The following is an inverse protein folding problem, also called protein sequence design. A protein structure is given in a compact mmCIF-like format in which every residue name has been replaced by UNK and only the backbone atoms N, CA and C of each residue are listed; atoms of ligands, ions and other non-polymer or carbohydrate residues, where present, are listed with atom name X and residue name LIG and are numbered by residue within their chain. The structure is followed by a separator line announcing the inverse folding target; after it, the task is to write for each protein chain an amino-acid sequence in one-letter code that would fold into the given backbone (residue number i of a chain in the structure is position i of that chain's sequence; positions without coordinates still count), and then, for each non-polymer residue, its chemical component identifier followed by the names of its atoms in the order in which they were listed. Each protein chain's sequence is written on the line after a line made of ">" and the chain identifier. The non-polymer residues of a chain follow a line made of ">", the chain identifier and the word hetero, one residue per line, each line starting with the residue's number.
data_IF_314733700964
#
_entry.id   IF_314733700964
#
_cell.length_a   1.000
_cell.length_b   1.000
_cell.length_c   1.000
_cell.angle_alpha   90.00
_cell.angle_beta   90.00
_cell.angle_gamma   90.00
#
_symmetry.space_group_name_H-M   'P 1'
#
loop_
_entity.id
_entity.type
_entity.pdbx_description
1 polymer ?
#
# COMPACT_ATOMS: atom_id res chain seq x y z
N UNK A 1 64.41 29.75 -8.21
CA UNK A 1 64.26 30.00 -6.47
C UNK A 1 62.98 29.35 -6.56
N UNK A 2 62.48 28.70 -5.86
CA UNK A 2 61.31 28.21 -4.81
C UNK A 2 61.09 27.85 -3.47
N UNK A 3 60.32 28.16 -2.53
CA UNK A 3 60.63 28.46 -1.02
C UNK A 3 60.60 26.98 -0.57
N UNK A 4 61.51 27.15 0.58
CA UNK A 4 61.69 26.05 1.57
C UNK A 4 60.40 24.99 2.08
N UNK A 5 60.86 23.87 2.44
CA UNK A 5 59.82 23.15 3.39
C UNK A 5 60.20 24.00 4.85
N UNK A 6 58.85 23.66 5.37
CA UNK A 6 58.93 24.08 7.18
C UNK A 6 58.38 22.29 7.56
N UNK A 7 59.07 21.95 8.77
CA UNK A 7 58.56 20.15 9.47
C UNK A 7 58.81 20.58 10.68
N UNK A 8 56.94 20.61 11.00
CA UNK A 8 56.60 20.67 12.26
C UNK A 8 55.15 20.13 12.39
N UNK A 9 54.38 19.12 13.28
CA UNK A 9 54.84 18.64 14.27
C UNK A 9 54.53 17.02 14.82
N UNK A 10 54.49 16.09 15.13
CA UNK A 10 53.58 14.96 15.18
C UNK A 10 52.94 14.71 16.47
N UNK A 11 51.56 14.46 16.31
CA UNK A 11 51.18 13.51 17.45
C UNK A 11 50.43 12.29 16.49
N UNK A 12 50.37 10.93 17.13
CA UNK A 12 50.11 9.79 16.47
C UNK A 12 48.15 10.02 16.60
N UNK A 13 47.73 9.08 15.55
CA UNK A 13 46.32 8.72 15.89
C UNK A 13 46.58 7.52 15.03
N UNK A 14 46.24 6.14 15.08
CA UNK A 14 46.20 4.80 14.62
C UNK A 14 45.28 4.79 13.55
N UNK A 15 45.17 5.37 12.31
CA UNK A 15 44.53 4.62 11.15
C UNK A 15 44.22 3.85 11.02
N UNK A 16 44.04 2.83 11.28
CA UNK A 16 43.38 1.22 10.97
C UNK A 16 42.84 1.59 9.53
N UNK A 17 43.19 1.10 8.47
CA UNK A 17 42.51 1.20 7.35
C UNK A 17 41.22 -0.24 7.15
N UNK A 18 40.23 0.43 7.03
CA UNK A 18 39.30 -0.87 6.76
C UNK A 18 39.42 -1.45 5.52
N UNK A 19 39.11 -2.98 5.86
CA UNK A 19 39.34 -3.67 4.44
C UNK A 19 38.24 -3.28 3.18
N UNK A 20 38.48 -3.06 1.96
CA UNK A 20 37.31 -3.26 0.91
C UNK A 20 36.67 -4.21 0.79
N UNK A 21 34.95 -3.47 1.86
CA UNK A 21 33.93 -4.77 1.43
C UNK A 21 33.29 -4.05 0.36
N UNK A 22 33.79 -4.87 -0.57
CA UNK A 22 32.87 -5.63 -2.07
C UNK A 22 31.18 -5.61 -1.67
N UNK A 23 30.45 -4.99 -1.23
CA UNK A 23 29.17 -5.21 -0.92
C UNK A 23 28.04 -3.53 -1.38
N UNK A 24 27.40 -3.55 -2.07
CA UNK A 24 26.39 -2.42 -2.50
C UNK A 24 25.08 -2.87 -1.20
N UNK A 25 25.68 -2.17 -0.04
CA UNK A 25 25.07 -1.15 0.82
C UNK A 25 24.00 0.14 0.43
N UNK A 26 22.52 -0.29 0.99
CA UNK A 26 22.11 1.27 0.33
C UNK A 26 21.77 2.38 0.99
N UNK A 27 23.17 2.72 0.99
CA UNK A 27 23.83 3.46 2.22
C UNK A 27 23.39 5.13 1.94
N UNK A 28 23.41 5.30 0.98
CA UNK A 28 22.87 6.69 0.86
C UNK A 28 21.70 7.14 0.03
N UNK A 29 20.76 7.91 0.35
CA UNK A 29 19.45 8.20 0.07
C UNK A 29 20.10 9.55 -1.00
N UNK A 30 19.48 10.37 -2.18
CA UNK A 30 20.19 11.16 -3.18
C UNK A 30 19.19 12.47 -2.12
N UNK A 31 19.79 13.72 -1.99
CA UNK A 31 19.14 14.87 -1.38
C UNK A 31 17.60 14.86 -1.75
N UNK A 32 17.10 14.60 -3.00
CA UNK A 32 16.03 14.93 -3.25
C UNK A 32 15.19 13.76 -2.45
N UNK A 33 15.98 12.14 -2.17
CA UNK A 33 15.08 11.67 -1.30
C UNK A 33 14.84 11.75 -0.30
N UNK A 34 15.98 12.08 0.70
CA UNK A 34 15.74 12.72 1.94
C UNK A 34 14.74 13.83 2.21
N UNK A 35 14.96 14.53 1.24
CA UNK A 35 13.81 15.88 1.44
C UNK A 35 12.45 15.09 0.90
N UNK A 36 11.85 14.29 0.42
CA UNK A 36 10.71 13.63 -0.04
C UNK A 36 10.13 12.56 1.38
N UNK A 37 11.08 11.91 1.67
CA UNK A 37 10.92 10.85 2.92
C UNK A 37 10.09 11.50 4.32
N UNK A 38 10.30 12.93 4.46
CA UNK A 38 10.34 13.92 5.53
C UNK A 38 8.47 14.58 5.07
N UNK A 39 8.63 14.26 3.66
CA UNK A 39 7.46 15.50 2.67
C UNK A 39 6.08 14.68 3.65
N UNK A 40 5.42 15.36 4.41
CA UNK A 40 3.67 15.55 5.33
C UNK A 40 2.93 15.48 3.65
N UNK A 41 1.65 14.60 3.96
CA UNK A 41 0.70 14.32 2.65
C UNK A 41 -0.41 14.96 3.27
N UNK A 42 -1.03 15.72 2.77
CA UNK A 42 -2.46 16.45 2.90
C UNK A 42 -3.21 15.62 2.58
N UNK A 43 -3.60 14.81 4.31
CA UNK A 43 -4.81 14.45 4.02
C UNK A 43 -6.25 14.58 3.60
N UNK A 44 -7.13 14.67 3.54
CA UNK A 44 -8.62 15.37 3.53
C UNK A 44 -9.39 15.07 5.34
N UNK A 45 -9.97 16.60 5.47
CA UNK A 45 -10.20 17.61 6.25
C UNK A 45 -10.82 16.46 7.29
N UNK A 46 -11.82 15.30 6.87
CA UNK A 46 -12.92 14.56 7.58
C UNK A 46 -11.88 13.15 8.27
N UNK A 47 -10.49 13.08 7.62
CA UNK A 47 -9.86 12.09 8.35
C UNK A 47 -8.50 12.99 9.66
N UNK A 48 -8.59 14.15 9.85
CA UNK A 48 -8.70 15.08 10.96
C UNK A 48 -8.99 15.11 12.22
N UNK A 49 -10.20 14.78 12.28
CA UNK A 49 -11.13 15.27 13.26
C UNK A 49 -12.09 13.97 13.21
N UNK A 50 -12.66 14.06 15.07
CA UNK A 50 -13.75 12.71 14.71
C UNK A 50 -14.62 12.18 13.53
N UNK A 51 -15.16 11.16 13.16
CA UNK A 51 -15.94 10.98 12.05
C UNK A 51 -16.36 9.72 12.02
N UNK A 52 -17.80 9.41 11.75
CA UNK A 52 -18.96 8.60 11.30
C UNK A 52 -18.97 7.79 9.85
N UNK A 53 -19.27 6.66 9.89
CA UNK A 53 -19.60 6.19 8.34
C UNK A 53 -20.94 6.31 8.16
N UNK A 54 -21.69 6.75 7.40
CA UNK A 54 -22.87 7.09 6.70
C UNK A 54 -23.06 5.95 5.48
N UNK A 55 -24.15 5.27 5.68
CA UNK A 55 -24.52 4.50 4.01
C UNK A 55 -25.33 5.63 3.31
N UNK A 56 -25.15 5.32 2.31
CA UNK A 56 -25.78 6.18 0.59
C UNK A 56 -26.46 4.99 0.19
N UNK A 57 -26.78 5.63 -1.20
CA UNK A 57 -27.86 4.54 -1.93
C UNK A 57 -27.21 2.94 -2.16
N UNK A 58 -27.93 2.11 -2.26
CA UNK A 58 -27.86 0.93 -2.31
C UNK A 58 -26.82 1.01 -4.45
N UNK A 59 -25.73 0.34 -3.97
CA UNK A 59 -25.31 0.05 -5.16
C UNK A 59 -25.89 -0.98 -6.22
N UNK A 60 -25.10 -1.09 -7.82
CA UNK A 60 -25.46 -2.01 -8.74
C UNK A 60 -24.40 -2.17 -8.96
N UNK A 61 -24.49 -3.31 -10.52
CA UNK A 61 -24.15 -3.37 -11.47
C UNK A 61 -23.59 -2.14 -12.47
N UNK A 62 -22.40 -2.06 -13.34
CA UNK A 62 -22.87 -1.44 -14.43
C UNK A 62 -23.20 -2.04 -15.80
N UNK A 63 -23.35 -2.98 -15.97
CA UNK A 63 -23.93 -4.03 -16.83
C UNK A 63 -24.30 -5.49 -16.39
N UNK A 64 -25.06 -6.59 -16.87
CA UNK A 64 -25.61 -7.38 -16.93
C UNK A 64 -25.72 -7.70 -14.63
N UNK A 65 -26.87 -6.68 -14.58
CA UNK A 65 -27.49 -6.89 -12.84
C UNK A 65 -27.70 -8.33 -12.58
N UNK A 66 -28.25 -8.99 -13.15
CA UNK A 66 -28.98 -10.11 -12.75
C UNK A 66 -28.10 -11.52 -12.83
N UNK A 67 -26.64 -11.28 -13.23
CA UNK A 67 -25.78 -12.05 -14.00
C UNK A 67 -24.84 -12.04 -12.34
N UNK A 68 -24.70 -10.87 -12.22
CA UNK A 68 -23.60 -10.09 -11.22
C UNK A 68 -24.16 -10.52 -9.92
N UNK A 69 -25.25 -10.12 -9.69
CA UNK A 69 -26.21 -10.88 -8.34
C UNK A 69 -26.43 -12.17 -8.17
N UNK A 70 -26.20 -13.35 -9.32
CA UNK A 70 -25.65 -14.82 -8.74
C UNK A 70 -24.70 -14.78 -8.33
N UNK A 71 -23.45 -13.95 -8.44
CA UNK A 71 -22.13 -14.46 -8.61
C UNK A 71 -21.88 -13.73 -7.27
N UNK A 72 -22.40 -13.05 -7.28
CA UNK A 72 -21.75 -12.01 -5.56
C UNK A 72 -23.69 -11.86 -4.91
N UNK A 73 -23.84 -12.75 -4.22
CA UNK A 73 -24.88 -13.34 -3.45
C UNK A 73 -24.84 -12.95 -1.99
N UNK A 74 -23.45 -12.38 -1.70
CA UNK A 74 -23.47 -11.87 -0.09
C UNK A 74 -22.85 -10.49 -0.41
N UNK A 75 -22.61 -10.26 -1.45
CA UNK A 75 -22.03 -8.47 -1.46
C UNK A 75 -22.74 -7.56 -2.04
N UNK A 76 -23.38 -8.38 -3.40
CA UNK A 76 -24.33 -7.22 -4.52
C UNK A 76 -25.36 -6.61 -3.83
N UNK A 77 -25.16 -5.22 -4.38
CA UNK A 77 -26.20 -3.87 -3.85
C UNK A 77 -25.88 -3.38 -2.67
N UNK A 78 -24.92 -3.99 -2.38
CA UNK A 78 -24.40 -3.04 -0.75
C UNK A 78 -23.96 -1.80 -0.58
N UNK A 79 -24.57 -0.85 0.14
CA UNK A 79 -24.69 0.67 0.11
C UNK A 79 -22.90 1.00 -0.34
N UNK A 80 -23.17 2.51 -0.73
CA UNK A 80 -22.39 3.08 -1.14
C UNK A 80 -21.62 3.62 0.45
N UNK A 81 -20.35 3.80 1.25
CA UNK A 81 -19.95 4.13 2.00
C UNK A 81 -19.67 6.15 2.39
N UNK A 82 -20.11 6.50 3.02
CA UNK A 82 -19.68 8.09 2.99
C UNK A 82 -18.98 8.23 4.46
N UNK A 83 -17.65 9.43 4.76
CA UNK A 83 -17.31 9.63 5.96
C UNK A 83 -18.03 11.12 6.24
N UNK A 84 -18.12 11.22 7.31
CA UNK A 84 -19.03 12.53 7.88
C UNK A 84 -18.33 13.02 8.83
N UNK A 85 -18.10 14.26 9.09
CA UNK A 85 -16.88 14.93 10.69
C UNK A 85 -18.59 14.67 11.44
N UNK A 86 -18.37 14.19 12.76
CA UNK A 86 -18.99 14.02 14.36
C UNK A 86 -18.78 14.44 15.55
N UNK A 87 -18.92 14.85 15.72
CA UNK A 87 -19.00 15.40 17.67
C UNK A 87 -18.17 14.30 18.69
N UNK A 88 -18.36 13.02 18.25
CA UNK A 88 -18.03 12.32 18.91
C UNK A 88 -17.74 11.07 17.79
N UNK A 89 -16.35 10.33 17.96
CA UNK A 89 -16.21 9.38 17.14
C UNK A 89 -16.94 7.56 17.56
N UNK A 90 -17.96 7.66 16.35
CA UNK A 90 -18.70 6.62 16.43
C UNK A 90 -17.43 5.21 15.86
N UNK A 91 -16.20 5.32 16.00
CA UNK A 91 -15.24 4.19 15.47
C UNK A 91 -14.45 3.50 16.69
N UNK A 92 -14.35 2.62 16.92
CA UNK A 92 -14.06 2.02 17.73
C UNK A 92 -12.02 1.97 18.22
N UNK A 93 -11.77 3.27 18.06
CA UNK A 93 -10.17 3.27 18.41
C UNK A 93 -9.45 2.60 19.49
N UNK A 94 -10.10 1.59 20.11
CA UNK A 94 -9.03 0.96 20.86
C UNK A 94 -9.22 -0.71 20.58
N UNK A 95 -9.82 -0.79 19.59
CA UNK A 95 -9.91 -2.23 18.91
C UNK A 95 -8.56 -2.54 18.63
N UNK A 96 -7.84 -3.44 18.40
CA UNK A 96 -6.29 -3.89 18.05
C UNK A 96 -7.02 -4.63 16.69
N UNK A 97 -6.68 -4.13 15.38
CA UNK A 97 -6.68 -4.91 14.61
C UNK A 97 -5.52 -5.36 13.75
N UNK A 98 -5.99 -6.44 13.46
CA UNK A 98 -4.85 -7.23 12.44
C UNK A 98 -5.13 -6.86 10.69
N UNK A 99 -4.59 -6.18 10.07
CA UNK A 99 -4.53 -5.83 8.79
C UNK A 99 -3.62 -6.44 7.75
N UNK A 100 -3.70 -7.04 7.16
CA UNK A 100 -3.04 -7.86 5.73
C UNK A 100 -2.93 -6.45 4.84
N UNK A 101 -1.81 -6.43 4.22
CA UNK A 101 -1.84 -5.72 2.70
C UNK A 101 -1.27 -6.17 1.44
N UNK A 102 -1.58 -5.82 0.55
CA UNK A 102 -0.97 -6.77 -1.03
C UNK A 102 -0.57 -5.51 -1.86
N UNK A 103 0.33 -5.99 -2.72
CA UNK A 103 0.79 -5.14 -3.54
C UNK A 103 0.71 -6.00 -4.84
N UNK A 104 -0.58 -5.55 -5.72
CA UNK A 104 -0.41 -6.66 -7.10
C UNK A 104 -0.70 -6.37 -8.48
N UNK A 105 -0.42 -6.74 -9.52
CA UNK A 105 0.03 -6.66 -10.87
C UNK A 105 1.26 -5.27 -11.01
N UNK A 106 1.03 -4.75 -12.04
CA UNK A 106 2.13 -3.78 -12.03
C UNK A 106 2.56 -2.55 -11.52
N UNK A 107 3.73 -2.37 -10.77
CA UNK A 107 3.95 -1.29 -10.14
C UNK A 107 3.32 -0.11 -10.48
N UNK A 108 2.96 0.97 -9.48
CA UNK A 108 2.68 2.18 -9.72
C UNK A 108 3.43 3.38 -8.93
N UNK A 109 3.71 4.31 -9.29
CA UNK A 109 4.11 5.75 -8.20
C UNK A 109 2.85 6.06 -7.10
N UNK A 110 2.84 5.79 -5.84
CA UNK A 110 2.08 6.05 -4.68
C UNK A 110 1.68 5.52 -4.23
N UNK A 111 2.75 3.32 -4.82
CA UNK A 111 1.89 2.30 -3.52
C UNK A 111 2.24 2.29 -2.43
N UNK A 112 3.55 2.49 -2.24
CA UNK A 112 4.40 3.24 -0.48
C UNK A 112 3.68 3.87 0.26
N UNK A 113 2.95 4.90 -0.13
CA UNK A 113 2.01 5.93 0.35
C UNK A 113 0.86 5.41 0.96
N UNK A 114 0.15 4.76 0.29
CA UNK A 114 -0.82 3.86 0.47
C UNK A 114 -0.51 2.72 1.64
N UNK A 115 0.68 1.99 1.52
CA UNK A 115 0.92 1.62 2.98
C UNK A 115 1.27 2.35 4.48
N UNK A 116 2.16 3.41 3.75
CA UNK A 116 2.25 4.18 5.47
C UNK A 116 0.94 4.88 6.03
N UNK A 117 0.17 5.45 4.31
CA UNK A 117 -1.43 5.79 5.06
C UNK A 117 -1.66 5.20 5.84
N UNK A 118 -1.99 3.42 5.90
CA UNK A 118 -2.41 2.17 6.28
C UNK A 118 -1.84 2.04 7.96
N UNK A 119 -0.20 2.36 7.57
CA UNK A 119 0.47 2.22 8.85
C UNK A 119 -0.15 3.33 10.01
N UNK A 120 0.15 4.31 9.39
CA UNK A 120 -0.08 6.15 10.45
C UNK A 120 -1.30 5.77 11.22
N UNK A 121 -2.43 5.61 10.21
CA UNK A 121 -3.99 5.05 10.90
C UNK A 121 -3.95 4.32 12.23
N UNK A 122 -3.37 3.13 11.82
CA UNK A 122 -3.38 1.95 12.80
C UNK A 122 -2.43 2.11 13.73
N UNK A 123 -1.58 3.26 13.79
CA UNK A 123 -1.01 3.75 14.92
C UNK A 123 -1.04 4.54 15.59
N UNK A 124 -1.97 5.66 15.44
CA UNK A 124 -2.42 6.79 16.16
C UNK A 124 -4.29 6.56 16.04
N UNK A 125 -4.80 5.84 15.03
CA UNK A 125 -6.43 5.64 15.58
C UNK A 125 -6.60 4.11 15.97
N UNK A 126 -5.93 3.00 16.17
CA UNK A 126 -5.83 2.05 16.76
C UNK A 126 -5.19 0.88 17.39
N UNK A 127 -5.09 2.05 18.53
CA UNK A 127 -2.88 1.54 18.79
C UNK A 127 -3.15 0.08 19.39
N UNK A 128 -1.71 -0.40 19.06
CA UNK A 128 -1.48 -1.86 18.98
C UNK A 128 -2.09 -2.73 17.76
N UNK A 129 -2.25 -2.24 16.72
CA UNK A 129 -2.61 -3.11 15.48
C UNK A 129 -1.66 -3.33 15.64
N UNK A 130 -1.38 -4.51 14.31
CA UNK A 130 -0.38 -5.06 13.33
C UNK A 130 -0.70 -4.78 11.47
N UNK A 131 0.57 -4.41 11.17
CA UNK A 131 0.48 -4.51 9.66
C UNK A 131 0.66 -5.63 9.49
N UNK A 132 0.13 -6.72 8.30
CA UNK A 132 1.26 -7.53 7.69
C UNK A 132 1.31 -7.03 5.89
N UNK A 133 2.92 -6.69 5.72
CA UNK A 133 3.17 -6.79 4.16
C UNK A 133 2.92 -8.00 3.25
N UNK A 134 2.59 -8.45 2.73
CA UNK A 134 2.49 -9.91 1.86
C UNK A 134 3.11 -9.91 0.80
N UNK A 135 4.21 -10.35 0.60
CA UNK A 135 5.28 -10.79 -0.39
C UNK A 135 5.11 -10.90 -1.99
N UNK A 136 4.92 -10.25 -3.05
CA UNK A 136 5.54 -11.04 -4.19
C UNK A 136 3.93 -11.05 -5.12
N UNK A 137 3.01 -10.11 -4.37
CA UNK A 137 1.52 -10.01 -4.96
C UNK A 137 0.53 -11.13 -4.31
N UNK A 138 -0.75 -11.46 -5.08
CA UNK A 138 -1.94 -11.75 -4.21
C UNK A 138 -1.14 -13.44 -3.88
N UNK A 139 -0.07 -13.82 -4.27
CA UNK A 139 0.97 -15.29 -4.44
C UNK A 139 1.07 -15.14 -2.89
N UNK A 140 1.63 -14.47 -2.38
CA UNK A 140 2.57 -14.06 -0.75
C UNK A 140 0.81 -14.36 0.05
N UNK A 141 -0.47 -13.66 0.43
CA UNK A 141 -1.34 -13.97 0.62
C UNK A 141 -1.54 -15.61 1.25
N UNK A 142 -1.45 -16.34 -0.30
CA UNK A 142 -1.97 -17.51 -0.40
C UNK A 142 -0.85 -18.46 0.08
N UNK A 143 0.73 -18.21 0.62
CA UNK A 143 1.41 -19.04 0.91
C UNK A 143 1.90 -18.34 2.14
N UNK A 144 1.29 -18.04 3.36
CA UNK A 144 1.96 -17.48 4.49
C UNK A 144 3.18 -16.79 4.41
N UNK A 145 3.23 -16.28 3.22
CA UNK A 145 4.58 -14.93 2.78
C UNK A 145 4.04 -13.55 2.82
N UNK A 146 4.55 -13.45 4.17
CA UNK A 146 4.35 -11.77 4.52
C UNK A 146 5.48 -11.21 5.50
N UNK A 147 5.22 -10.04 6.04
CA UNK A 147 6.01 -9.33 6.92
C UNK A 147 5.27 -8.60 7.89
N UNK A 148 5.43 -8.55 8.90
CA UNK A 148 4.93 -7.32 9.78
C UNK A 148 6.09 -6.34 9.84
N UNK A 149 4.84 -5.50 9.29
CA UNK A 149 5.89 -4.16 8.93
C UNK A 149 5.66 -2.94 10.19
N UNK A 150 7.11 -3.27 10.92
CA UNK A 150 7.45 -2.42 11.49
C UNK A 150 8.14 -1.15 10.93
N UNK A 151 8.76 -0.16 11.44
CA UNK A 151 9.43 0.58 10.92
C UNK A 151 10.41 0.55 10.20
N UNK A 152 10.91 -0.57 9.94
CA UNK A 152 12.30 -0.85 9.22
C UNK A 152 12.20 -2.11 8.36
N UNK A 153 11.68 -3.19 8.43
CA UNK A 153 10.96 -4.26 7.65
C UNK A 153 10.66 -4.26 6.20
N UNK A 154 11.53 -4.80 5.05
CA UNK A 154 11.12 -5.46 3.64
C UNK A 154 11.77 -6.42 3.23
N UNK A 155 11.63 -7.54 2.43
CA UNK A 155 11.94 -8.99 2.02
C UNK A 155 10.86 -9.38 1.12
N UNK A 156 11.39 -10.75 0.47
CA UNK A 156 10.61 -12.12 -0.36
C UNK A 156 10.26 -13.67 -0.22
N UNK A 157 9.52 -14.31 -0.33
CA UNK A 157 9.87 -14.68 -1.72
C UNK A 157 9.00 -16.45 -2.32
N UNK A 158 8.36 -16.16 -3.67
CA UNK A 158 8.16 -17.50 -3.99
C UNK A 158 7.13 -18.62 -4.15
N UNK A 159 6.54 -19.43 -4.68
CA UNK A 159 6.06 -21.04 -4.79
C UNK A 159 4.85 -21.40 -4.47
N UNK A 160 3.45 -21.95 -5.31
CA UNK A 160 2.02 -21.69 -5.58
C UNK A 160 1.29 -22.33 -5.25
N UNK A 161 0.71 -22.95 -3.82
CA UNK A 161 -0.04 -23.69 -4.43
C UNK A 161 -1.96 -23.57 -3.34
N UNK A 162 -2.33 -22.16 -4.68
CA UNK A 162 -2.49 -20.95 -4.13
C UNK A 162 -4.26 -20.53 -3.02
N UNK A 163 -5.31 -20.94 -3.87
CA UNK A 163 -6.01 -20.26 -3.36
C UNK A 163 -6.98 -20.69 -1.54
N UNK A 164 -6.82 -21.84 -1.33
CA UNK A 164 -7.46 -22.67 -0.35
C UNK A 164 -6.36 -21.63 1.06
N UNK A 165 -5.19 -21.88 0.84
CA UNK A 165 -4.23 -21.09 1.95
C UNK A 165 -4.36 -19.97 2.00
N UNK A 166 -4.94 -19.12 1.11
CA UNK A 166 -5.59 -17.51 1.41
C UNK A 166 -6.21 -17.78 2.86
N UNK A 167 -7.34 -18.45 2.83
CA UNK A 167 -7.63 -18.51 3.99
C UNK A 167 -7.39 -19.04 5.55
N UNK A 168 -6.53 -20.40 5.30
CA UNK A 168 -5.46 -21.09 6.33
C UNK A 168 -4.73 -19.86 6.50
N UNK A 169 -4.43 -19.02 5.54
CA UNK A 169 -3.24 -17.59 6.03
C UNK A 169 -3.74 -17.02 7.13
N UNK A 170 -5.36 -16.15 6.48
CA UNK A 170 -6.17 -14.91 6.95
C UNK A 170 -6.31 -15.45 8.88
N UNK A 171 -7.01 -16.97 8.57
CA UNK A 171 -7.23 -17.37 10.09
C UNK A 171 -5.85 -18.03 10.90
N UNK A 172 -4.77 -18.16 10.19
CA UNK A 172 -3.68 -18.80 11.40
C UNK A 172 -3.41 -17.15 11.53
N UNK A 173 -3.23 -15.94 10.94
CA UNK A 173 -2.97 -14.63 11.16
C UNK A 173 -3.94 -13.99 12.02
N UNK A 174 -5.72 -14.57 11.75
CA UNK A 174 -6.48 -13.86 12.41
C UNK A 174 -6.65 -12.35 12.54
N UNK A 175 -6.72 -12.36 11.21
CA UNK A 175 -6.86 -10.97 10.26
C UNK A 175 -8.29 -10.50 10.57
N UNK A 176 -8.60 -9.18 10.39
CA UNK A 176 -9.40 -8.10 10.75
C UNK A 176 -9.77 -7.36 9.58
N UNK A 177 -8.90 -7.39 8.73
CA UNK A 177 -8.79 -6.46 7.32
C UNK A 177 -7.66 -7.23 6.44
N UNK A 178 -8.13 -7.27 5.31
CA UNK A 178 -7.06 -7.57 3.82
C UNK A 178 -7.45 -6.60 2.44
N UNK A 179 -6.45 -5.43 2.44
CA UNK A 179 -5.94 -4.33 1.38
C UNK A 179 -5.52 -5.04 0.17
N UNK A 180 -6.37 -4.94 -0.89
CA UNK A 180 -5.62 -5.36 -2.01
C UNK A 180 -5.45 -4.39 -3.10
N UNK A 181 -4.24 -4.10 -3.13
CA UNK A 181 -4.10 -2.54 -3.93
C UNK A 181 -3.74 -3.13 -5.21
N UNK A 182 -4.32 -2.89 -6.19
CA UNK A 182 -3.88 -3.30 -7.62
C UNK A 182 -4.99 -2.57 -8.47
N UNK A 183 -5.04 -3.37 -10.44
CA UNK A 183 -5.99 -2.63 -11.27
C UNK A 183 -7.36 -3.86 -11.04
N UNK A 184 -7.92 -3.62 -12.40
CA UNK A 184 -9.19 -4.54 -12.28
C UNK A 184 -9.20 -5.78 -11.94
N UNK A 185 -8.18 -6.32 -12.87
CA UNK A 185 -7.99 -8.09 -12.43
C UNK A 185 -7.94 -8.00 -10.88
N UNK A 186 -6.77 -7.23 -9.93
CA UNK A 186 -6.87 -7.25 -8.87
C UNK A 186 -8.15 -7.06 -7.80
N UNK A 187 -8.37 -6.39 -8.16
CA UNK A 187 -9.91 -5.49 -7.49
C UNK A 187 -11.33 -6.36 -8.03
N UNK A 188 -11.10 -7.30 -8.81
CA UNK A 188 -11.44 -8.56 -9.27
C UNK A 188 -11.37 -9.89 -8.20
N UNK A 189 -10.22 -10.06 -8.19
CA UNK A 189 -9.87 -11.23 -7.20
C UNK A 189 -10.44 -10.84 -5.83
N UNK A 190 -10.01 -9.89 -5.00
CA UNK A 190 -10.48 -9.01 -3.77
C UNK A 190 -12.27 -8.97 -4.00
N UNK A 191 -12.77 -9.07 -5.03
CA UNK A 191 -14.48 -8.88 -4.88
C UNK A 191 -15.08 -10.58 -4.99
N UNK A 192 -14.56 -11.41 -5.16
CA UNK A 192 -14.27 -12.79 -5.21
C UNK A 192 -13.73 -13.53 -3.98
N UNK A 193 -12.55 -12.83 -3.35
CA UNK A 193 -12.35 -13.27 -2.01
C UNK A 193 -13.16 -12.62 -0.84
N UNK A 194 -13.73 -11.72 -0.87
CA UNK A 194 -14.86 -11.01 0.03
C UNK A 194 -15.77 -11.80 -0.48
N UNK A 195 -16.57 -12.07 -1.58
CA UNK A 195 -17.46 -13.16 -1.60
C UNK A 195 -17.11 -14.43 -0.82
N UNK A 196 -16.21 -14.96 -1.49
CA UNK A 196 -15.85 -16.36 -0.31
C UNK A 196 -15.90 -16.30 0.89
N UNK A 197 -14.85 -15.32 1.65
CA UNK A 197 -15.29 -15.02 2.94
C UNK A 197 -16.55 -15.05 3.42
N UNK A 198 -17.33 -13.94 3.08
CA UNK A 198 -18.80 -13.84 3.69
C UNK A 198 -20.20 -15.18 3.69
N UNK A 199 -19.55 -15.81 2.26
CA UNK A 199 -20.10 -17.20 2.07
C UNK A 199 -19.09 -18.56 3.10
N UNK A 200 -18.50 -17.99 3.94
CA UNK A 200 -17.72 -18.98 4.42
C UNK A 200 -18.02 -18.27 6.32
N UNK A 201 -18.06 -16.98 6.57
CA UNK A 201 -18.52 -16.12 7.69
C UNK A 201 -16.98 -16.26 8.66
N UNK A 202 -16.10 -16.16 7.48
CA UNK A 202 -15.13 -15.80 7.69
C UNK A 202 -14.54 -14.36 8.32
N UNK A 203 -14.58 -13.92 9.35
CA UNK A 203 -14.29 -12.27 10.25
C UNK A 203 -13.73 -11.60 9.05
N UNK A 204 -12.83 -11.81 8.28
CA UNK A 204 -12.05 -10.66 7.50
C UNK A 204 -12.67 -9.89 6.32
N UNK A 205 -12.60 -8.56 6.43
CA UNK A 205 -13.45 -7.38 5.66
C UNK A 205 -12.07 -7.64 4.72
N UNK A 206 -12.35 -7.42 2.92
CA UNK A 206 -11.37 -7.57 2.30
C UNK A 206 -11.95 -6.04 1.58
N UNK A 207 -10.68 -5.09 1.18
CA UNK A 207 -10.74 -3.83 0.69
C UNK A 207 -9.48 -3.60 -0.70
N UNK A 208 -10.54 -3.17 -1.65
CA UNK A 208 -9.82 -2.86 -2.76
C UNK A 208 -9.02 -1.59 -2.65
N UNK A 209 -8.18 -1.48 -3.66
CA UNK A 209 -7.66 -0.18 -3.95
C UNK A 209 -7.09 0.19 -4.98
N UNK A 210 -7.81 0.88 -5.69
CA UNK A 210 -7.55 1.19 -7.44
C UNK A 210 -6.34 2.26 -7.47
N UNK A 211 -5.08 0.88 -8.25
CA UNK A 211 -3.54 0.93 -8.68
C UNK A 211 -3.60 0.78 -10.33
N UNK A 212 -3.66 1.47 -11.03
CA UNK A 212 -3.31 1.32 -12.67
C UNK A 212 -2.73 2.70 -13.09
N UNK A 213 -1.69 2.54 -14.07
CA UNK A 213 -1.15 4.01 -14.57
C UNK A 213 -1.68 4.14 -15.67
N UNK A 214 -3.00 3.81 -16.49
CA UNK A 214 -3.43 3.75 -17.67
C UNK A 214 -4.82 3.95 -17.96
N UNK A 215 -5.37 4.59 -15.91
CA UNK A 215 -6.67 5.33 -15.64
C UNK A 215 -7.89 4.46 -16.51
N UNK A 216 -7.84 3.53 -16.80
CA UNK A 216 -9.03 2.93 -16.96
C UNK A 216 -9.95 2.71 -15.90
N UNK A 217 -9.35 1.72 -14.43
CA UNK A 217 -9.84 1.53 -13.66
C UNK A 217 -10.68 2.81 -12.83
N UNK A 218 -12.03 3.03 -12.75
CA UNK A 218 -12.69 4.47 -12.88
C UNK A 218 -14.07 4.12 -12.87
N UNK A 219 -15.25 4.68 -11.98
CA UNK A 219 -16.10 5.20 -11.65
C UNK A 219 -16.68 6.55 -11.45
N UNK A 220 -17.91 7.04 -10.96
CA UNK A 220 -18.29 8.03 -10.60
C UNK A 220 -17.76 8.32 -9.38
N UNK A 221 -17.83 7.24 -8.48
CA UNK A 221 -17.37 7.30 -6.98
C UNK A 221 -15.55 7.39 -7.15
N UNK A 222 -15.09 6.53 -7.95
CA UNK A 222 -13.77 6.65 -8.09
C UNK A 222 -13.16 7.54 -9.22
N UNK A 223 -12.94 8.38 -9.41
CA UNK A 223 -12.92 9.30 -10.66
C UNK A 223 -10.83 9.39 -11.23
N UNK A 224 -10.16 8.98 -10.69
CA UNK A 224 -8.69 8.25 -11.31
C UNK A 224 -8.51 7.04 -10.34
N UNK A 225 -7.32 6.34 -11.14
CA UNK A 225 -6.29 5.46 -10.23
C UNK A 225 -5.52 5.98 -9.69
N UNK A 226 -4.30 5.59 -8.42
CA UNK A 226 -3.45 5.90 -8.34
C UNK A 226 -2.46 5.68 -9.17
N UNK A 227 -1.59 7.12 -9.29
CA UNK A 227 -0.14 6.71 -10.07
C UNK A 227 -0.33 6.62 -12.15
N UNK A 228 -1.80 7.04 -12.21
CA UNK A 228 -1.77 7.20 -13.42
C UNK A 228 -1.04 9.45 -14.19
N UNK A 229 -1.04 9.94 -12.76
CA UNK A 229 -0.61 11.03 -13.01
C UNK A 229 0.59 11.54 -13.01
N UNK A 230 1.30 10.93 -12.40
CA UNK A 230 2.44 10.66 -12.27
C UNK A 230 3.20 9.90 -13.60
N UNK A 231 2.23 8.60 -13.96
CA UNK A 231 3.06 8.05 -15.45
C UNK A 231 2.88 9.20 -16.48
N UNK A 232 1.48 9.79 -16.58
CA UNK A 232 1.57 10.92 -17.29
C UNK A 232 2.12 12.49 -17.57
N UNK A 233 2.77 12.50 -16.51
CA UNK A 233 3.71 13.71 -15.80
C UNK A 233 5.12 13.16 -16.75
N UNK A 234 5.57 11.69 -16.56
CA UNK A 234 6.91 11.41 -16.50
C UNK A 234 6.87 10.67 -17.73
N UNK A 235 5.85 10.38 -18.80
CA UNK A 235 5.53 10.41 -20.21
C UNK A 235 5.52 11.26 -21.41
N UNK A 236 5.64 12.46 -20.72
CA UNK A 236 4.87 13.97 -21.44
C UNK A 236 7.00 14.68 -21.42
N UNK A 237 7.02 14.53 -20.01
CA UNK A 237 8.78 14.96 -20.09
C UNK A 237 9.44 14.14 -20.88
N UNK A 238 9.33 12.80 -20.96
CA UNK A 238 10.45 12.31 -21.62
C UNK A 238 9.97 12.31 -23.25
N UNK A 239 8.71 12.59 -23.50
CA UNK A 239 8.67 12.17 -25.11
C UNK A 239 9.06 14.48 -25.38
N UNK A 240 8.94 15.07 -24.43
CA UNK A 240 9.54 16.63 -24.52
C UNK A 240 11.18 15.93 -25.20
N UNK A 241 12.42 15.32 -24.07
CA UNK A 241 13.25 15.23 -24.19
C UNK A 241 14.04 14.37 -25.54
N UNK A 242 13.04 13.31 -26.10
CA UNK A 242 13.13 12.73 -27.12
C UNK A 242 12.83 13.87 -28.17
N UNK A 243 11.91 15.00 -27.88
CA UNK A 243 11.69 15.87 -29.30
C UNK A 243 12.85 17.04 -29.24
N UNK A 244 13.46 17.43 -28.05
CA UNK A 244 14.83 17.76 -28.03
C UNK A 244 16.15 17.10 -28.53
N UNK A 245 16.07 15.76 -29.20
CA UNK A 245 16.87 15.41 -29.37
C UNK A 245 17.00 14.69 -31.16
N UNK A 246 16.22 15.53 -31.55
CA UNK A 246 15.82 15.41 -33.28
C UNK A 246 15.53 16.60 -34.08
#
# INVERSE_FOLDING_TARGET
>A
MAPSLALDGGTDDYRVTPPPVTGRFPSVYSDVQNTRNFHALPLPSVLKTPFKIVDGPQSSAAGNPDEIAKLFPNLFGQPSAMLVSSDSDTVQHNQKLKVGVVLSGGQAPGGHNVISGIFDYLQDSAKGSTLYGFRGGPAGIMKCKYVELTSDGRDKIETPEQFKQAEETVNKLDLDGLVVIGGDDSNTNACLLAEYFRSKNVKTHVVGCPKTIDGDLKCKEVPTSFGFDTACKVNKAMQIVFTVHL
#
